data_IF_024889181225
#
_entry.id   IF_024889181225
#
_cell.length_a   1.000
_cell.length_b   1.000
_cell.length_c   1.000
_cell.angle_alpha   90.00
_cell.angle_beta   90.00
_cell.angle_gamma   90.00
#
_symmetry.space_group_name_H-M   'P 1'
#
loop_
_entity.id
_entity.type
_entity.pdbx_description
1 polymer ?
#
# COMPACT_ATOMS: atom_id res chain seq x y z
N UNK A 1 7.84 13.23 -3.78
CA UNK A 1 7.65 11.59 -4.00
C UNK A 1 6.70 11.60 -4.92
N UNK A 2 5.96 10.22 -5.01
CA UNK A 2 4.65 9.96 -5.75
C UNK A 2 3.80 9.90 -4.53
N UNK A 3 3.84 9.81 -3.13
CA UNK A 3 2.79 10.15 -2.25
C UNK A 3 2.77 11.45 -1.36
N UNK A 4 3.75 11.98 -1.67
CA UNK A 4 3.47 13.72 -1.64
C UNK A 4 2.82 14.31 -2.55
N UNK A 5 2.75 14.10 -3.48
CA UNK A 5 2.13 14.15 -4.77
C UNK A 5 1.17 13.42 -4.98
N UNK A 6 0.62 12.83 -4.47
CA UNK A 6 -0.73 12.09 -4.50
C UNK A 6 -1.02 12.46 -3.17
N UNK A 7 -0.92 12.86 -2.29
CA UNK A 7 -1.17 13.53 -0.73
C UNK A 7 -1.59 15.06 -1.11
N UNK A 8 -0.84 15.57 -1.88
CA UNK A 8 -0.82 17.04 -2.35
C UNK A 8 -2.25 17.47 -2.94
N UNK A 9 -1.94 16.24 -4.31
CA UNK A 9 -3.04 16.71 -5.44
C UNK A 9 -4.32 15.79 -5.20
N UNK A 10 -4.10 14.63 -4.92
CA UNK A 10 -5.39 13.29 -5.06
C UNK A 10 -5.26 13.30 -6.43
N UNK A 11 -3.87 12.83 -6.81
CA UNK A 11 -4.09 12.31 -8.37
C UNK A 11 -3.47 10.88 -8.59
N UNK A 12 -4.61 10.94 -9.55
CA UNK A 12 -4.78 9.14 -9.64
C UNK A 12 -4.07 8.29 -10.06
N UNK A 13 -3.10 8.95 -11.51
CA UNK A 13 -2.00 8.61 -12.39
C UNK A 13 -0.99 8.54 -11.36
N UNK A 14 -0.27 9.39 -10.25
CA UNK A 14 0.72 8.91 -9.22
C UNK A 14 0.12 7.86 -8.24
N UNK A 15 -1.38 7.87 -7.80
CA UNK A 15 -1.70 6.67 -6.73
C UNK A 15 -1.07 5.68 -7.78
N UNK A 16 -1.56 5.48 -9.11
CA UNK A 16 -1.33 4.31 -9.78
C UNK A 16 0.09 3.91 -10.15
N UNK A 17 1.09 4.57 -9.67
CA UNK A 17 2.83 4.54 -9.80
C UNK A 17 2.96 4.19 -9.02
N UNK A 18 2.09 4.82 -7.93
CA UNK A 18 2.80 3.95 -6.49
C UNK A 18 2.16 2.65 -5.99
N UNK A 19 1.12 2.06 -6.23
CA UNK A 19 0.82 0.81 -5.93
C UNK A 19 1.70 -0.02 -6.99
N UNK A 20 1.52 0.42 -8.29
CA UNK A 20 2.23 -0.58 -9.32
C UNK A 20 4.02 -0.56 -8.74
N UNK A 21 4.58 0.62 -8.35
CA UNK A 21 5.90 0.30 -7.69
C UNK A 21 5.96 -0.74 -6.10
N UNK A 22 4.92 -1.03 -5.86
CA UNK A 22 4.82 -1.47 -4.42
C UNK A 22 4.11 -2.32 -4.45
N UNK A 23 2.92 -2.92 -5.67
CA UNK A 23 2.44 -4.11 -5.41
C UNK A 23 3.20 -5.57 -5.19
N UNK A 24 4.23 -5.67 -5.75
CA UNK A 24 5.02 -6.24 -5.42
C UNK A 24 4.94 -7.37 -4.09
N UNK A 25 5.89 -6.07 -3.30
CA UNK A 25 6.23 -5.85 -1.73
C UNK A 25 4.92 -7.05 -1.09
N UNK A 26 3.53 -6.14 -1.25
CA UNK A 26 2.57 -5.50 -0.64
C UNK A 26 2.25 -6.93 -1.18
N UNK A 27 1.54 -6.99 -2.22
CA UNK A 27 1.14 -9.37 -2.41
C UNK A 27 2.26 -9.65 -1.79
N UNK A 28 3.56 -9.66 -1.60
CA UNK A 28 4.33 -11.19 -1.73
C UNK A 28 4.23 -11.19 0.10
N UNK A 29 3.98 -10.00 0.83
CA UNK A 29 4.10 -10.16 1.72
C UNK A 29 2.67 -10.39 2.93
N UNK A 30 1.45 -9.96 1.66
CA UNK A 30 -0.40 -11.05 2.01
C UNK A 30 0.18 -12.25 2.10
N UNK A 31 0.74 -12.97 0.57
CA UNK A 31 0.61 -14.13 0.47
C UNK A 31 1.19 -14.95 1.26
N UNK A 32 2.42 -14.54 2.03
CA UNK A 32 3.13 -15.17 3.55
C UNK A 32 2.11 -15.33 4.70
N UNK A 33 1.55 -13.86 4.80
CA UNK A 33 0.27 -14.17 5.80
C UNK A 33 -0.46 -15.18 5.72
N UNK A 34 -0.85 -15.40 4.48
CA UNK A 34 -2.54 -16.26 4.39
C UNK A 34 -2.19 -17.76 3.76
N UNK A 35 -0.94 -17.81 4.09
CA UNK A 35 -0.61 -19.12 3.55
C UNK A 35 -0.34 -19.75 2.09
N UNK A 36 -0.25 -18.40 1.45
CA UNK A 36 0.05 -18.64 0.25
C UNK A 36 -1.64 -18.86 -1.05
N UNK A 37 -2.74 -18.35 -0.21
CA UNK A 37 -3.16 -17.77 -0.64
C UNK A 37 -4.12 -16.73 -1.15
N UNK A 38 -3.91 -16.90 -2.95
CA UNK A 38 -3.68 -15.86 -3.69
C UNK A 38 -5.03 -15.02 -3.92
N UNK A 39 -6.41 -15.88 -3.55
CA UNK A 39 -7.43 -15.09 -3.73
C UNK A 39 -7.34 -14.10 -2.44
N UNK A 40 -7.32 -14.47 -1.32
CA UNK A 40 -6.88 -13.97 -0.32
C UNK A 40 -5.52 -12.93 -0.03
N UNK A 41 -4.95 -12.91 -0.54
CA UNK A 41 -3.82 -12.46 -0.20
C UNK A 41 -3.96 -10.66 -1.67
N UNK A 42 -4.67 -11.03 -2.53
CA UNK A 42 -5.29 -10.06 -3.22
C UNK A 42 -6.13 -9.06 -3.12
N UNK A 43 -7.20 -9.84 -1.98
CA UNK A 43 -8.09 -9.28 -1.45
C UNK A 43 -7.47 -8.33 -0.28
N UNK A 44 -6.45 -9.02 0.12
CA UNK A 44 -5.15 -8.00 1.33
C UNK A 44 -4.47 -6.65 0.71
N UNK A 45 -4.08 -6.99 -0.38
CA UNK A 45 -3.15 -5.95 -1.02
C UNK A 45 -4.58 -5.21 -1.27
N UNK A 46 -5.47 -4.97 -1.94
CA UNK A 46 -6.09 -4.17 -1.95
C UNK A 46 -6.49 -3.48 -1.12
N UNK A 47 -7.30 -3.94 -0.04
CA UNK A 47 -7.26 -3.15 1.38
C UNK A 47 -6.35 -2.50 1.82
N UNK A 48 -5.05 -2.90 2.07
CA UNK A 48 -3.80 -2.21 2.29
C UNK A 48 -4.04 -0.96 1.17
N UNK A 49 -3.88 -0.85 -0.14
CA UNK A 49 -3.57 0.40 -1.24
C UNK A 49 -5.33 1.21 -0.65
N UNK A 50 -6.36 0.65 -0.40
CA UNK A 50 -7.16 1.44 -0.22
C UNK A 50 -6.98 2.23 1.00
N UNK A 51 -6.55 1.53 2.08
CA UNK A 51 -6.29 2.35 3.78
C UNK A 51 -4.92 3.49 3.47
N UNK A 52 -4.09 3.24 2.82
CA UNK A 52 -3.08 4.26 2.08
C UNK A 52 -3.85 5.01 1.44
N UNK A 53 -5.17 4.99 0.52
CA UNK A 53 -5.45 6.24 -0.38
C UNK A 53 -6.07 7.29 1.03
N UNK A 54 -6.74 6.52 1.76
CA UNK A 54 -7.52 7.04 2.74
C UNK A 54 -6.57 7.96 3.90
N UNK A 55 -5.45 7.41 4.36
CA UNK A 55 -4.71 8.20 5.25
C UNK A 55 -3.09 9.07 4.32
N UNK A 56 -3.19 9.03 3.08
CA UNK A 56 -2.18 9.39 2.87
C UNK A 56 -1.93 10.79 2.73
N UNK A 57 -2.97 11.42 3.29
CA UNK A 57 -2.59 13.25 3.96
C UNK A 57 -2.47 13.03 4.89
N UNK A 58 -2.64 12.25 5.96
CA UNK A 58 -2.20 12.24 7.37
C UNK A 58 -1.03 11.65 7.71
N UNK A 59 -0.23 11.08 6.63
CA UNK A 59 1.26 10.70 6.83
C UNK A 59 1.89 11.48 6.93
N UNK A 60 2.54 11.51 7.79
CA UNK A 60 4.06 12.49 8.02
C UNK A 60 4.94 12.48 6.50
N UNK A 61 5.41 13.47 6.16
CA UNK A 61 6.09 13.79 4.41
C UNK A 61 6.90 12.79 4.31
N UNK A 62 7.71 12.44 5.17
CA UNK A 62 9.06 11.61 5.28
C UNK A 62 8.68 10.04 6.04
N UNK A 63 7.37 9.93 5.63
CA UNK A 63 7.14 8.44 6.31
C UNK A 63 7.77 7.70 4.45
N UNK A 64 8.44 6.27 5.35
CA UNK A 64 9.43 5.46 4.42
C UNK A 64 8.14 4.55 3.60
N UNK A 65 7.36 4.83 2.50
CA UNK A 65 6.05 4.14 2.17
C UNK A 65 6.58 2.57 2.42
N UNK A 66 7.76 2.10 1.86
CA UNK A 66 8.09 0.67 2.13
C UNK A 66 7.48 -0.14 2.90
N UNK A 67 8.20 0.76 4.31
CA UNK A 67 7.88 0.39 5.53
C UNK A 67 6.19 0.32 6.51
N UNK A 68 5.81 1.29 5.78
CA UNK A 68 4.41 1.45 6.20
C UNK A 68 3.75 0.47 5.78
N UNK A 69 3.68 0.22 4.53
CA UNK A 69 3.15 -0.93 3.71
C UNK A 69 3.39 -2.65 4.20
N UNK A 70 4.42 -2.51 4.56
CA UNK A 70 4.49 -4.02 5.06
C UNK A 70 3.96 -3.90 6.84
N UNK A 71 4.07 -3.14 7.72
CA UNK A 71 3.79 -3.18 8.92
C UNK A 71 2.33 -3.02 9.01
N UNK A 72 1.98 -2.25 7.79
CA UNK A 72 -0.22 -2.33 7.61
C UNK A 72 -0.78 -3.54 7.07
N UNK A 73 0.32 -4.40 5.96
CA UNK A 73 -0.48 -5.79 5.51
C UNK A 73 -0.22 -6.59 6.76
N UNK A 74 0.92 -6.65 7.58
CA UNK A 74 1.19 -7.60 8.44
C UNK A 74 -0.18 -7.48 9.49
N UNK A 75 -0.13 -6.43 9.99
CA UNK A 75 -1.73 -5.79 10.80
C UNK A 75 -2.90 -6.18 10.78
N UNK A 76 -3.20 -5.93 9.13
CA UNK A 76 -4.52 -6.29 8.67
C UNK A 76 -4.58 -7.71 8.32
N UNK A 77 -3.27 -8.37 8.22
CA UNK A 77 -3.79 -9.82 8.15
C UNK A 77 -4.24 -10.33 9.30
#
# INVERSE_FOLDING_TARGET
SQLSEFARTGSEPAFRQLVARHFDLVHATALRRVNGDRSLAQELAQTVFTDLARQARTLPTDTILAGWLYRHTCFQA
#
